data_IF_790597740516
#
_entry.id   IF_790597740516
#
_cell.length_a   1.000
_cell.length_b   1.000
_cell.length_c   1.000
_cell.angle_alpha   90.00
_cell.angle_beta   90.00
_cell.angle_gamma   90.00
#
_symmetry.space_group_name_H-M   'P 1'
#
loop_
_entity.id
_entity.type
_entity.pdbx_description
1 polymer ?
#
# COMPACT_ATOMS: atom_id res chain seq x y z
N UNK A 1 -20.62 -27.75 56.08
CA UNK A 1 -19.99 -26.79 55.25
C UNK A 1 -20.09 -26.92 53.80
N UNK A 2 -20.44 -26.05 53.21
CA UNK A 2 -20.29 -26.14 51.83
C UNK A 2 -19.59 -25.78 50.93
N UNK A 3 -18.61 -25.90 50.53
CA UNK A 3 -17.19 -25.51 49.67
C UNK A 3 -17.35 -24.18 48.40
N UNK A 4 -18.00 -23.63 48.05
CA UNK A 4 -17.88 -23.02 46.67
C UNK A 4 -17.23 -22.69 46.34
N UNK A 5 -16.78 -23.80 45.20
CA UNK A 5 -15.57 -23.57 44.49
C UNK A 5 -15.79 -22.42 43.60
N UNK A 6 -14.94 -21.20 43.51
CA UNK A 6 -15.55 -20.10 42.97
C UNK A 6 -14.51 -21.03 41.19
N UNK A 7 -15.30 -20.79 40.20
CA UNK A 7 -14.55 -20.87 38.86
C UNK A 7 -14.18 -19.52 38.70
N UNK A 8 -13.27 -19.25 38.80
CA UNK A 8 -12.48 -18.27 37.96
C UNK A 8 -12.13 -18.55 36.08
N UNK A 9 -13.66 -17.91 35.73
CA UNK A 9 -13.34 -18.08 34.23
C UNK A 9 -12.20 -16.91 33.72
N UNK A 10 -11.31 -17.71 33.42
CA UNK A 10 -9.94 -16.37 32.35
C UNK A 10 -10.96 -16.12 31.43
N UNK A 11 -11.43 -14.67 31.01
CA UNK A 11 -11.93 -14.38 29.77
C UNK A 11 -10.41 -13.81 29.10
N UNK A 12 -10.18 -15.10 28.72
CA UNK A 12 -9.33 -15.09 27.38
C UNK A 12 -9.67 -14.40 26.30
N UNK A 13 -8.92 -12.57 26.12
CA UNK A 13 -9.85 -12.04 25.26
C UNK A 13 -9.43 -12.47 24.34
N UNK A 14 -9.74 -12.20 22.75
CA UNK A 14 -9.69 -12.94 21.25
C UNK A 14 -8.07 -11.94 20.91
N UNK A 15 -6.97 -12.73 20.46
CA UNK A 15 -5.62 -11.95 20.76
C UNK A 15 -5.82 -11.11 19.54
N UNK A 16 -4.42 -10.41 19.97
CA UNK A 16 -4.42 -8.89 19.14
C UNK A 16 -3.77 -8.84 17.53
N UNK A 17 -3.46 -8.15 16.84
CA UNK A 17 -2.92 -8.71 15.51
C UNK A 17 -1.11 -7.96 16.37
N UNK A 18 -0.87 -7.31 17.43
CA UNK A 18 0.69 -8.23 17.92
C UNK A 18 0.39 -9.28 18.34
N UNK A 19 -0.01 -9.92 19.27
CA UNK A 19 -0.24 -11.47 19.59
C UNK A 19 0.23 -12.08 18.36
N UNK A 20 -0.86 -12.36 17.36
CA UNK A 20 -0.85 -13.02 16.47
C UNK A 20 0.90 -12.87 15.81
N UNK A 21 1.42 -11.90 15.39
CA UNK A 21 2.42 -11.59 14.92
C UNK A 21 3.39 -11.62 15.67
N UNK A 22 3.58 -11.70 16.75
CA UNK A 22 4.88 -12.29 18.04
C UNK A 22 4.44 -13.73 18.19
N UNK A 23 3.74 -14.58 18.03
CA UNK A 23 3.45 -16.03 17.84
C UNK A 23 3.63 -16.71 16.81
N UNK A 24 3.28 -15.65 15.53
CA UNK A 24 4.20 -16.09 14.24
C UNK A 24 5.60 -16.08 13.86
N UNK A 25 6.40 -14.96 14.50
CA UNK A 25 7.54 -14.31 13.92
C UNK A 25 8.57 -15.69 15.04
N UNK A 26 7.81 -15.84 16.21
CA UNK A 26 8.56 -17.09 16.97
C UNK A 26 8.48 -18.27 16.58
N UNK A 27 7.04 -18.65 15.73
CA UNK A 27 7.07 -19.96 15.59
C UNK A 27 7.16 -20.36 13.98
N UNK A 28 7.48 -19.55 13.39
CA UNK A 28 7.34 -19.43 12.02
C UNK A 28 6.01 -20.23 10.89
N UNK A 29 4.87 -20.51 11.91
CA UNK A 29 3.87 -21.16 11.80
C UNK A 29 2.59 -20.23 11.19
N UNK A 30 1.86 -20.62 9.93
CA UNK A 30 0.32 -19.63 9.84
C UNK A 30 -1.24 -20.60 10.23
N UNK A 31 -0.66 -21.95 10.43
CA UNK A 31 -1.90 -22.62 11.43
C UNK A 31 -2.12 -22.44 12.62
N UNK A 32 -2.87 -21.13 12.80
CA UNK A 32 -3.12 -20.76 14.02
C UNK A 32 -4.50 -20.59 13.98
N UNK A 33 -4.81 -20.43 13.36
CA UNK A 33 -6.56 -20.15 12.65
C UNK A 33 -6.89 -18.44 12.64
N UNK A 34 -5.96 -17.74 12.24
CA UNK A 34 -6.30 -16.38 12.32
C UNK A 34 -5.89 -16.28 10.51
N UNK A 35 -6.10 -15.16 9.76
CA UNK A 35 -5.63 -14.41 8.91
C UNK A 35 -4.67 -13.50 8.77
N UNK A 36 -3.72 -13.16 8.78
CA UNK A 36 -2.90 -12.08 9.19
C UNK A 36 -2.55 -11.39 7.64
N UNK A 37 -2.84 -10.24 7.19
CA UNK A 37 -2.99 -9.47 6.36
C UNK A 37 -1.86 -8.44 6.59
N UNK A 38 -1.18 -8.13 5.71
CA UNK A 38 -0.31 -7.09 5.73
C UNK A 38 -0.87 -6.28 4.60
N UNK A 39 -1.29 -4.40 5.32
CA UNK A 39 -2.23 -3.40 4.59
C UNK A 39 -1.10 -2.35 4.24
N UNK A 40 -1.16 -1.93 2.87
CA UNK A 40 -0.14 -1.06 2.74
C UNK A 40 -1.02 0.07 1.91
N UNK A 41 -1.01 1.44 2.50
CA UNK A 41 -1.50 2.61 2.24
C UNK A 41 -0.76 3.07 0.88
N UNK A 42 -1.31 3.46 -0.16
CA UNK A 42 -1.18 4.20 -1.20
C UNK A 42 -1.13 6.30 -0.73
N UNK A 43 0.11 6.65 -1.52
CA UNK A 43 0.18 7.88 -1.16
C UNK A 43 1.19 8.82 -2.19
N UNK A 44 1.95 8.16 -3.44
CA UNK A 44 2.68 8.50 -4.20
C UNK A 44 4.13 8.58 -3.85
N UNK A 45 4.74 9.27 -4.12
CA UNK A 45 6.23 9.48 -3.27
C UNK A 45 6.22 9.57 -1.43
N UNK A 46 5.14 10.31 -1.03
CA UNK A 46 4.95 9.14 0.56
C UNK A 46 4.98 8.07 0.75
N UNK A 47 4.86 7.14 -0.25
CA UNK A 47 4.83 5.57 -0.29
C UNK A 47 6.44 5.38 0.32
N UNK A 48 7.69 6.50 0.04
CA UNK A 48 9.18 6.12 0.70
C UNK A 48 9.04 5.78 2.15
N UNK A 49 7.86 5.92 3.06
CA UNK A 49 7.92 5.42 5.00
C UNK A 49 7.50 4.10 4.60
N UNK A 50 6.36 3.79 3.47
CA UNK A 50 5.94 2.65 3.96
C UNK A 50 6.91 1.69 3.22
N UNK A 51 8.04 2.25 2.82
CA UNK A 51 9.26 1.28 1.58
C UNK A 51 10.13 0.65 2.66
N UNK A 52 10.37 1.78 4.03
CA UNK A 52 11.17 1.81 4.83
C UNK A 52 10.76 1.22 5.77
N UNK A 53 9.31 0.80 6.38
CA UNK A 53 8.74 0.26 7.04
C UNK A 53 8.69 -1.40 6.35
N UNK A 54 8.48 -1.65 5.19
CA UNK A 54 8.63 -3.38 4.42
C UNK A 54 10.03 -3.05 4.19
N UNK A 55 11.39 -2.61 4.00
CA UNK A 55 12.57 -3.19 4.35
C UNK A 55 12.61 -3.58 5.84
N UNK A 56 12.03 -2.71 6.85
CA UNK A 56 12.35 -3.30 8.10
C UNK A 56 11.77 -4.46 8.32
N UNK A 57 10.77 -4.56 7.87
CA UNK A 57 9.96 -6.29 8.13
C UNK A 57 11.24 -7.18 6.87
N UNK A 58 11.52 -7.23 6.08
CA UNK A 58 12.58 -7.58 5.08
C UNK A 58 13.46 -8.48 6.51
N UNK A 59 14.61 -7.30 6.27
CA UNK A 59 15.36 -7.46 7.12
C UNK A 59 15.37 -8.16 8.35
N UNK A 60 14.57 -7.94 8.86
CA UNK A 60 13.89 -9.16 10.34
C UNK A 60 13.50 -10.51 10.34
N UNK A 61 12.99 -10.37 8.74
CA UNK A 61 12.67 -11.51 8.57
C UNK A 61 11.46 -12.41 8.36
N UNK A 62 10.22 -10.98 8.67
CA UNK A 62 8.61 -11.00 8.86
C UNK A 62 8.30 -11.09 7.75
N UNK A 63 8.88 -11.53 6.66
CA UNK A 63 8.03 -11.41 5.19
C UNK A 63 6.97 -12.97 5.04
N UNK A 64 7.28 -13.97 5.65
CA UNK A 64 6.63 -15.02 5.50
C UNK A 64 5.76 -15.23 6.93
N UNK A 65 5.31 -14.33 7.48
CA UNK A 65 4.31 -14.23 9.16
C UNK A 65 3.08 -13.77 8.21
N UNK A 66 3.12 -13.22 7.36
CA UNK A 66 1.83 -12.93 6.82
C UNK A 66 1.13 -14.05 5.30
N UNK A 67 -0.26 -13.98 5.75
CA UNK A 67 -0.97 -14.74 4.32
C UNK A 67 -1.13 -14.28 2.86
N UNK A 68 -1.62 -12.65 3.28
CA UNK A 68 -1.41 -12.02 2.08
C UNK A 68 -1.12 -10.50 2.19
N UNK A 69 -0.41 -10.17 1.25
CA UNK A 69 0.02 -8.54 0.92
C UNK A 69 -0.95 -7.68 0.20
N UNK A 70 -2.07 -6.74 0.89
CA UNK A 70 -2.65 -5.55 -0.18
C UNK A 70 -2.46 -4.63 -0.05
N UNK A 71 -1.98 -3.69 -1.29
CA UNK A 71 -1.49 -2.62 -1.39
C UNK A 71 -2.27 -1.93 -2.85
N UNK A 72 -2.32 -0.52 -2.39
CA UNK A 72 -2.81 0.34 -3.28
C UNK A 72 -1.74 1.28 -3.94
N UNK A 73 -1.87 1.46 -5.06
CA UNK A 73 -0.78 2.54 -6.35
C UNK A 73 0.42 2.17 -5.49
N UNK A 74 1.74 3.13 -4.76
CA UNK A 74 2.79 3.05 -3.82
C UNK A 74 2.83 2.00 -3.01
N UNK A 75 1.72 1.78 -2.43
CA UNK A 75 1.77 0.48 -1.52
C UNK A 75 1.85 -0.74 -2.40
N UNK A 76 0.98 -0.70 -3.18
CA UNK A 76 1.19 -2.00 -4.00
C UNK A 76 3.00 -2.13 -4.52
N UNK A 77 2.84 -1.34 -5.14
CA UNK A 77 4.90 -1.30 -5.61
C UNK A 77 5.63 -1.56 -4.67
N UNK A 78 5.63 -1.00 -2.97
CA UNK A 78 5.83 -1.40 -1.90
C UNK A 78 5.86 -3.38 -1.26
N UNK A 79 4.55 -3.41 -1.93
CA UNK A 79 4.34 -4.76 -1.41
C UNK A 79 4.69 -6.04 -2.43
N UNK A 80 4.89 -5.50 -3.74
CA UNK A 80 5.36 -6.40 -4.77
C UNK A 80 7.53 -6.41 -4.38
N UNK A 81 7.71 -5.42 -3.89
CA UNK A 81 9.37 -5.37 -3.36
C UNK A 81 9.66 -6.49 -2.35
N UNK A 82 8.56 -6.40 -1.33
CA UNK A 82 8.79 -7.47 -0.04
C UNK A 82 8.65 -8.46 -0.69
N UNK A 83 7.36 -8.64 -1.35
CA UNK A 83 7.21 -10.28 -1.88
C UNK A 83 8.32 -10.91 -2.59
N UNK A 84 8.99 -10.17 -3.69
CA UNK A 84 10.59 -10.28 -4.60
C UNK A 84 11.69 -10.42 -3.50
N UNK A 85 11.53 -10.27 -2.24
CA UNK A 85 12.79 -10.68 -1.40
C UNK A 85 13.65 -9.83 -1.71
N UNK A 86 13.64 -8.38 -2.25
CA UNK A 86 14.79 -7.39 -2.74
C UNK A 86 13.88 -6.01 -2.10
N UNK A 87 13.41 -5.93 -1.30
CA UNK A 87 12.68 -4.77 -0.42
C UNK A 87 14.20 -3.82 -0.25
N UNK A 88 15.06 -4.93 0.66
CA UNK A 88 16.29 -4.41 1.06
C UNK A 88 17.61 -3.77 0.18
N UNK A 89 17.14 -4.05 -0.65
CA UNK A 89 18.36 -4.49 -1.74
C UNK A 89 17.68 -3.38 -2.94
N UNK A 90 16.83 -3.41 -3.60
CA UNK A 90 16.70 -3.01 -4.57
C UNK A 90 16.24 -1.84 -4.49
N UNK A 91 14.74 -1.73 -3.64
CA UNK A 91 13.71 -0.59 -3.32
C UNK A 91 14.44 1.04 -3.03
N UNK A 92 15.59 0.67 -1.98
CA UNK A 92 16.32 2.11 -1.76
C UNK A 92 16.79 2.80 -3.16
N UNK A 93 17.21 2.12 -3.89
CA UNK A 93 17.70 2.85 -5.29
C UNK A 93 16.18 3.60 -6.33
N UNK A 94 15.90 2.83 -6.39
CA UNK A 94 14.54 2.82 -7.01
C UNK A 94 13.96 4.29 -6.42
N UNK A 95 13.93 5.16 -5.37
CA UNK A 95 13.80 5.74 -4.75
C UNK A 95 14.42 7.11 -4.44
N UNK A 96 15.68 7.21 -4.28
CA UNK A 96 16.93 7.74 -3.82
C UNK A 96 17.91 7.61 -4.90
N UNK A 97 17.46 6.96 -6.32
CA UNK A 97 18.30 7.56 -7.49
C UNK A 97 18.24 9.05 -8.32
N UNK A 98 18.96 9.78 -8.34
CA UNK A 98 18.33 11.29 -8.68
C UNK A 98 17.78 11.08 -10.35
N UNK A 99 18.04 10.09 -11.30
CA UNK A 99 18.28 10.52 -12.72
C UNK A 99 17.14 9.36 -12.67
N UNK A 100 16.54 8.44 -11.94
CA UNK A 100 15.13 7.87 -12.16
C UNK A 100 14.38 8.54 -11.45
N UNK A 101 14.45 8.95 -10.29
CA UNK A 101 13.30 9.96 -9.91
C UNK A 101 12.68 11.00 -11.01
N UNK A 102 13.89 11.97 -11.26
CA UNK A 102 13.88 12.67 -12.47
C UNK A 102 13.26 12.42 -13.86
N UNK A 103 13.46 10.87 -14.14
CA UNK A 103 12.87 10.40 -15.49
C UNK A 103 11.01 9.92 -14.84
N UNK A 104 10.91 9.42 -14.13
CA UNK A 104 9.72 8.77 -13.50
C UNK A 104 8.66 10.13 -13.14
N UNK A 105 9.22 11.29 -12.64
CA UNK A 105 8.05 12.36 -12.49
C UNK A 105 8.67 13.14 -12.83
N UNK A 106 7.81 13.89 -14.02
CA UNK A 106 9.02 15.54 -14.37
C UNK A 106 7.68 15.66 -14.98
N UNK A 107 7.66 16.98 -13.91
CA UNK A 107 5.85 18.08 -14.27
C UNK A 107 6.30 18.30 -15.64
N UNK A 108 7.59 18.68 -15.91
CA UNK A 108 7.56 19.94 -17.39
C UNK A 108 7.00 18.94 -18.43
N UNK A 109 6.98 17.68 -18.44
CA UNK A 109 5.84 16.73 -19.74
C UNK A 109 4.39 17.37 -19.65
N UNK A 110 3.96 17.90 -18.60
CA UNK A 110 2.75 18.61 -19.18
C UNK A 110 2.23 19.96 -20.41
N UNK A 111 3.60 20.33 -20.41
CA UNK A 111 3.92 21.23 -21.77
C UNK A 111 3.50 20.46 -22.71
N UNK A 112 4.29 19.37 -22.87
CA UNK A 112 3.70 18.45 -23.97
C UNK A 112 2.56 17.40 -24.09
N UNK A 113 1.84 17.42 -23.60
CA UNK A 113 0.52 16.53 -23.31
C UNK A 113 0.89 15.13 -22.99
N UNK A 114 2.05 14.88 -22.11
CA UNK A 114 2.16 13.95 -21.73
C UNK A 114 2.25 14.05 -20.17
N UNK A 115 2.30 12.21 -19.90
CA UNK A 115 2.15 11.70 -18.36
C UNK A 115 3.25 12.58 -17.29
N UNK A 116 3.06 13.32 -16.24
CA UNK A 116 3.78 13.65 -14.95
C UNK A 116 4.29 12.07 -15.16
N UNK A 117 3.99 11.38 -14.38
CA UNK A 117 4.45 10.01 -13.95
C UNK A 117 4.52 9.01 -15.24
N UNK A 118 5.98 8.53 -15.36
CA UNK A 118 6.02 7.59 -16.59
C UNK A 118 6.44 6.67 -15.53
N UNK A 119 5.17 5.66 -15.38
CA UNK A 119 4.74 4.12 -14.91
C UNK A 119 5.40 3.33 -15.91
N UNK A 120 5.55 3.78 -17.08
CA UNK A 120 5.94 2.31 -18.05
C UNK A 120 7.59 2.37 -17.99
N UNK A 121 8.66 3.48 -17.40
CA UNK A 121 9.40 3.67 -17.81
C UNK A 121 9.78 3.09 -15.91
N UNK A 122 8.94 3.25 -14.98
CA UNK A 122 9.59 2.48 -13.72
C UNK A 122 9.05 1.36 -13.83
N UNK A 123 8.30 0.75 -14.54
CA UNK A 123 7.69 -0.92 -14.00
C UNK A 123 8.38 -2.00 -14.85
N UNK A 124 8.59 -1.09 -16.36
CA UNK A 124 9.42 -1.77 -17.62
C UNK A 124 10.90 -1.19 -17.76
N UNK A 125 11.69 -0.62 -16.95
CA UNK A 125 12.58 -0.29 -17.49
C UNK A 125 13.48 -0.32 -16.18
N UNK A 126 13.23 0.35 -15.15
CA UNK A 126 13.65 0.61 -13.29
C UNK A 126 13.38 -0.76 -12.83
N UNK A 127 12.01 -1.54 -12.25
CA UNK A 127 12.04 -3.19 -12.11
C UNK A 127 11.75 -3.86 -13.11
N UNK A 128 12.31 -3.81 -13.91
CA UNK A 128 12.06 -5.11 -14.83
C UNK A 128 13.79 -5.16 -15.27
N UNK A 129 14.46 -4.04 -15.09
CA UNK A 129 15.59 -3.81 -15.84
C UNK A 129 16.79 -3.54 -15.18
N UNK A 130 16.47 -1.75 -14.61
CA UNK A 130 17.84 -1.26 -13.19
C UNK A 130 17.95 -1.62 -12.23
N UNK A 131 16.82 -1.95 -11.63
CA UNK A 131 16.51 -2.49 -10.07
C UNK A 131 16.02 -3.52 -10.45
N UNK A 132 15.92 -4.91 -10.67
CA UNK A 132 14.97 -5.90 -10.85
C UNK A 132 14.45 -6.68 -9.73
N UNK A 133 13.16 -6.15 -9.47
CA UNK A 133 12.03 -7.00 -8.80
C UNK A 133 12.32 -8.86 -9.72
N UNK A 134 12.27 -10.02 -8.21
CA UNK A 134 11.93 -11.14 -8.29
C UNK A 134 10.43 -11.34 -9.02
N UNK A 135 10.18 -11.40 -10.14
CA UNK A 135 8.56 -11.50 -10.51
C UNK A 135 8.12 -13.12 -10.49
N UNK A 136 8.86 -13.91 -10.56
CA UNK A 136 9.01 -15.06 -9.79
C UNK A 136 8.52 -15.73 -8.64
N UNK A 137 9.26 -15.25 -7.97
CA UNK A 137 8.97 -14.67 -6.57
C UNK A 137 8.09 -14.23 -5.96
N UNK A 138 7.70 -13.36 -6.68
CA UNK A 138 6.10 -12.67 -6.55
C UNK A 138 4.66 -13.59 -6.67
N UNK A 139 4.97 -14.33 -7.80
CA UNK A 139 3.99 -15.09 -8.29
C UNK A 139 3.97 -16.38 -7.95
N UNK A 140 4.78 -17.18 -7.84
CA UNK A 140 4.85 -18.10 -6.77
C UNK A 140 5.22 -17.70 -5.13
N UNK A 141 4.75 -17.01 -4.40
CA UNK A 141 4.94 -16.85 -2.76
C UNK A 141 4.04 -17.54 -2.22
N UNK A 142 3.79 -18.21 -1.21
CA UNK A 142 2.79 -18.59 -0.28
C UNK A 142 2.21 -17.36 0.42
N UNK A 143 2.47 -16.09 0.35
CA UNK A 143 1.79 -15.39 1.35
C UNK A 143 1.20 -14.52 -0.64
N UNK A 144 -0.05 -14.09 -0.46
CA UNK A 144 -0.54 -13.91 -1.62
C UNK A 144 -0.43 -12.84 -1.89
N UNK A 145 -0.40 -11.85 -3.29
CA UNK A 145 -0.69 -10.30 -3.60
C UNK A 145 -1.62 -10.19 -4.37
N UNK A 146 -2.23 -8.90 -3.44
CA UNK A 146 -3.48 -8.16 -3.76
C UNK A 146 -3.29 -6.61 -3.60
N UNK A 147 -2.82 -6.08 -5.02
CA UNK A 147 -2.55 -4.62 -5.67
C UNK A 147 -4.31 -4.59 -6.39
N UNK A 148 -4.59 -3.10 -5.18
CA UNK A 148 -6.10 -3.13 -5.63
C UNK A 148 -5.75 -1.75 -6.68
N UNK A 149 -7.00 -1.83 -7.27
CA UNK A 149 -6.94 -0.71 -8.43
C UNK A 149 -8.72 -0.36 -8.49
N UNK A 150 -9.09 1.09 -9.16
CA UNK A 150 -10.51 1.72 -9.15
C UNK A 150 -11.00 1.53 -10.73
N UNK A 151 -11.63 0.48 -10.85
CA UNK A 151 -12.42 0.22 -12.22
C UNK A 151 -13.30 1.37 -12.49
N UNK A 152 -13.23 1.57 -13.90
CA UNK A 152 -13.15 3.30 -14.23
C UNK A 152 -15.09 3.50 -14.48
N UNK A 153 -15.33 2.33 -14.50
CA UNK A 153 -16.97 2.53 -14.88
C UNK A 153 -17.76 2.14 -13.74
N UNK A 154 -17.33 1.27 -12.71
CA UNK A 154 -18.33 1.31 -11.32
C UNK A 154 -17.97 2.67 -10.47
N UNK A 155 -16.25 2.73 -10.63
CA UNK A 155 -15.82 3.64 -9.24
C UNK A 155 -15.03 2.90 -7.89
N UNK A 156 -15.39 1.44 -8.11
CA UNK A 156 -15.22 0.66 -6.57
C UNK A 156 -13.87 0.17 -6.77
N UNK A 157 -13.19 -0.27 -5.50
CA UNK A 157 -12.27 -0.94 -5.35
C UNK A 157 -12.33 -2.30 -6.22
N UNK A 158 -11.62 -2.60 -7.10
CA UNK A 158 -10.94 -4.01 -7.48
C UNK A 158 -9.61 -4.77 -7.49
N UNK A 159 -9.70 -6.31 -6.46
CA UNK A 159 -8.20 -6.55 -6.43
C UNK A 159 -7.89 -7.08 -7.68
N UNK A 160 -6.83 -7.16 -8.25
CA UNK A 160 -6.70 -7.39 -8.91
C UNK A 160 -5.38 -8.67 -9.59
N UNK A 161 -5.92 -9.75 -8.22
CA UNK A 161 -5.13 -11.01 -7.88
C UNK A 161 -5.58 -11.94 -8.73
N UNK A 162 -6.70 -11.70 -8.89
CA UNK A 162 -7.24 -13.29 -10.17
C UNK A 162 -6.15 -12.96 -11.25
N UNK A 163 -5.71 -11.94 -11.70
CA UNK A 163 -5.35 -11.82 -13.18
C UNK A 163 -3.77 -12.06 -13.13
N UNK A 164 -3.42 -11.90 -11.86
CA UNK A 164 -1.71 -12.63 -11.85
C UNK A 164 -1.57 -13.37 -12.52
N UNK A 165 -1.24 -13.60 -13.77
CA UNK A 165 -0.70 -15.29 -14.18
C UNK A 165 0.61 -15.48 -14.43
N UNK A 166 1.51 -14.48 -14.63
CA UNK A 166 2.59 -13.83 -15.30
C UNK A 166 3.20 -12.96 -15.05
N UNK A 167 4.47 -12.47 -15.53
CA UNK A 167 5.01 -10.93 -15.43
C UNK A 167 4.21 -10.47 -16.20
N UNK A 168 4.16 -10.81 -17.49
CA UNK A 168 3.11 -9.11 -18.37
C UNK A 168 1.89 -8.76 -17.47
N UNK A 169 1.20 -9.59 -16.86
CA UNK A 169 0.51 -8.94 -16.31
C UNK A 169 0.45 -8.16 -14.94
N UNK A 170 0.96 -9.06 -14.21
CA UNK A 170 1.97 -8.58 -12.89
C UNK A 170 2.24 -7.06 -13.18
N UNK A 171 3.02 -6.96 -13.87
CA UNK A 171 3.70 -5.88 -14.49
C UNK A 171 2.48 -4.53 -15.09
N UNK A 172 1.40 -5.04 -15.47
CA UNK A 172 0.06 -4.20 -16.16
C UNK A 172 -0.55 -3.66 -14.47
N UNK A 173 -0.68 -5.16 -13.76
CA UNK A 173 -1.14 -4.91 -12.50
C UNK A 173 -1.07 -3.52 -11.85
N UNK A 174 0.76 -3.47 -11.53
CA UNK A 174 1.14 -2.42 -11.27
C UNK A 174 0.77 -1.70 -11.64
N UNK A 175 0.99 -0.49 -12.46
CA UNK A 175 0.41 0.21 -13.61
C UNK A 175 -0.82 0.29 -13.25
N UNK A 176 -1.39 -0.44 -13.35
CA UNK A 176 -3.44 -0.48 -13.23
C UNK A 176 -3.60 0.78 -11.37
N UNK A 177 -2.86 -0.42 -10.75
CA UNK A 177 -2.59 -0.07 -8.81
C UNK A 177 -2.11 1.48 -9.63
N UNK A 178 -1.20 2.04 -9.67
CA UNK A 178 -0.34 3.67 -9.27
C UNK A 178 -0.97 4.10 -10.58
N UNK A 179 -1.83 4.22 -11.29
CA UNK A 179 -1.94 5.33 -12.95
C UNK A 179 -3.01 5.91 -12.33
N UNK A 180 -2.39 7.20 -11.44
CA UNK A 180 -3.42 8.66 -11.31
C UNK A 180 -3.85 8.51 -12.41
N UNK A 181 -5.29 9.16 -12.51
CA UNK A 181 -5.99 9.86 -13.81
C UNK A 181 -5.13 11.28 -14.30
N UNK A 182 -5.00 11.42 -15.23
CA UNK A 182 -4.21 12.69 -15.88
C UNK A 182 -2.94 12.62 -15.90
N UNK A 183 -2.54 12.11 -14.73
CA UNK A 183 -0.53 12.25 -14.18
C UNK A 183 -0.25 11.26 -14.57
N UNK A 184 -0.73 10.05 -14.82
CA UNK A 184 0.01 8.70 -15.30
C UNK A 184 -0.50 8.01 -16.62
N UNK A 185 -1.16 9.05 -16.89
CA UNK A 185 -1.66 8.60 -18.61
C UNK A 185 -2.97 7.98 -18.71
N UNK A 186 -3.46 7.23 -19.34
CA UNK A 186 -4.83 6.81 -19.66
C UNK A 186 -5.48 5.39 -18.84
N UNK A 187 -6.34 5.28 -18.74
CA UNK A 187 -6.58 4.02 -17.22
C UNK A 187 -5.93 2.39 -18.27
N UNK A 188 -5.69 2.25 -17.52
CA UNK A 188 -4.61 0.80 -17.46
C UNK A 188 -5.87 -0.75 -17.61
N UNK A 189 -5.72 -0.95 -18.68
CA UNK A 189 -6.63 -2.39 -19.12
C UNK A 189 -6.08 -3.56 -18.44
N UNK A 190 -6.68 -4.22 -18.16
CA UNK A 190 -6.51 -5.72 -17.47
C UNK A 190 -7.57 -6.46 -17.53
N UNK A 191 -7.66 -8.11 -17.72
CA UNK A 191 -8.83 -8.84 -17.72
C UNK A 191 -10.10 -8.50 -18.22
N UNK A 192 -9.76 -7.37 -19.61
CA UNK A 192 -11.30 -7.17 -20.36
C UNK A 192 -11.77 -6.00 -19.47
N UNK A 193 -11.38 -4.87 -18.21
CA UNK A 193 -11.80 -4.00 -17.94
C UNK A 193 -10.65 -2.76 -17.87
N UNK A 194 -10.39 -1.74 -17.57
CA UNK A 194 -9.88 -0.86 -17.16
C UNK A 194 -10.04 0.11 -15.84
N UNK A 195 -8.72 0.69 -15.60
CA UNK A 195 -8.57 0.53 -14.07
C UNK A 195 -7.73 2.17 -14.44
N UNK A 196 -7.95 2.77 -12.96
CA UNK A 196 -7.19 4.07 -12.64
C UNK A 196 -7.01 3.38 -11.35
N UNK A 197 -5.91 4.31 -10.56
CA UNK A 197 -5.11 4.45 -9.21
C UNK A 197 -6.23 3.69 -8.65
N UNK A 198 -6.04 2.58 -7.43
CA UNK A 198 -6.58 2.37 -6.50
C UNK A 198 -7.15 3.08 -5.37
N UNK A 199 -6.37 4.28 -5.25
CA UNK A 199 -6.55 5.14 -4.20
C UNK A 199 -7.69 6.37 -4.60
N UNK A 200 -8.15 6.24 -5.70
CA UNK A 200 -9.59 7.01 -5.82
C UNK A 200 -10.89 6.47 -5.00
N UNK A 201 -10.85 4.77 -5.11
CA UNK A 201 -11.65 4.23 -4.07
C UNK A 201 -11.40 3.61 -2.89
N UNK A 202 -10.23 3.50 -2.71
CA UNK A 202 -9.27 2.44 -1.33
C UNK A 202 -8.06 3.53 -1.34
N UNK A 203 -8.05 3.82 -0.63
CA UNK A 203 -6.19 4.70 0.05
C UNK A 203 -5.82 3.33 0.73
N UNK A 204 -6.16 2.76 1.84
CA UNK A 204 -5.63 1.70 2.63
C UNK A 204 -6.52 0.94 2.88
N UNK A 205 -6.42 -0.12 1.62
CA UNK A 205 -7.13 -2.16 1.31
C UNK A 205 -7.30 -2.34 2.44
N UNK A 206 -7.89 -1.92 3.49
CA UNK A 206 -8.40 -2.65 4.89
C UNK A 206 -9.51 -3.52 4.42
N UNK A 207 -10.61 -2.90 3.50
CA UNK A 207 -12.00 -3.04 3.54
C UNK A 207 -11.77 -4.72 2.59
N UNK A 208 -11.03 -4.48 1.80
CA UNK A 208 -10.71 -5.76 0.59
C UNK A 208 -10.24 -6.99 1.57
N UNK A 209 -8.49 -6.54 2.48
CA UNK A 209 -8.49 -7.56 2.64
C UNK A 209 -9.78 -8.03 3.96
N UNK A 210 -10.75 -7.16 4.81
CA UNK A 210 -11.61 -7.95 5.52
C UNK A 210 -12.46 -8.92 4.96
N UNK A 211 -12.78 -8.06 3.49
CA UNK A 211 -13.95 -8.86 2.79
C UNK A 211 -13.48 -10.29 2.22
N UNK A 212 -12.06 -10.47 2.00
CA UNK A 212 -11.35 -11.42 1.76
C UNK A 212 -11.04 -12.41 2.98
N UNK A 213 -11.63 -12.42 3.96
CA UNK A 213 -11.37 -12.87 5.65
C UNK A 213 -10.12 -12.59 6.23
N UNK A 214 -9.22 -11.76 6.05
CA UNK A 214 -8.39 -11.37 7.15
C UNK A 214 -9.32 -10.60 8.57
N UNK A 215 -8.45 -11.83 9.31
CA UNK A 215 -9.13 -11.59 10.84
C UNK A 215 -8.17 -10.23 11.64
N UNK A 216 -6.92 -10.57 10.94
CA UNK A 216 -5.47 -9.49 11.70
C UNK A 216 -5.27 -8.92 10.67
N UNK A 217 -4.56 -7.19 11.50
CA UNK A 217 -3.90 -7.18 9.65
C UNK A 217 -2.53 -6.01 10.55
N UNK A 218 -1.45 -6.38 9.65
CA UNK A 218 -0.66 -5.26 10.12
C UNK A 218 -0.87 -3.82 9.00
N UNK A 219 -1.12 -2.31 8.87
CA UNK A 219 -1.14 -1.47 8.53
C UNK A 219 -0.28 -0.75 7.92
N UNK A 220 0.47 -0.47 6.99
CA UNK A 220 1.47 0.53 6.87
C UNK A 220 0.82 1.79 6.86
N UNK A 221 1.32 2.67 6.89
CA UNK A 221 0.27 4.35 6.77
C UNK A 221 1.79 5.11 6.22
N UNK A 222 1.30 6.31 5.00
CA UNK A 222 2.29 6.80 4.36
C UNK A 222 1.91 8.86 4.74
N UNK A 223 1.12 8.36 6.16
CA UNK A 223 0.76 10.04 6.28
C UNK A 223 1.36 9.65 8.10
N UNK A 224 1.73 10.79 8.63
CA UNK A 224 1.37 10.99 10.19
C UNK A 224 0.19 10.93 10.69
N UNK A 225 0.02 10.36 11.97
CA UNK A 225 -1.43 10.14 12.91
C UNK A 225 -2.01 11.57 12.99
N UNK A 226 -1.25 12.41 13.31
CA UNK A 226 -1.41 13.93 13.28
C UNK A 226 -1.53 15.02 11.40
N UNK A 227 -1.43 14.20 10.93
CA UNK A 227 -1.38 14.98 9.33
C UNK A 227 -2.72 14.61 8.81
N UNK A 228 -3.62 16.26 8.88
CA UNK A 228 -4.65 16.52 8.15
C UNK A 228 -4.35 16.66 7.00
N UNK A 229 -5.10 15.97 6.02
CA UNK A 229 -5.50 16.15 4.80
C UNK A 229 -5.96 16.72 4.02
N UNK A 230 -5.04 17.78 2.53
CA UNK A 230 -5.43 18.79 2.53
C UNK A 230 -6.61 18.76 1.31
N UNK A 231 -7.71 19.97 1.30
CA UNK A 231 -8.26 20.04 0.79
C UNK A 231 -8.30 19.60 -1.29
N UNK A 232 -9.09 18.85 -1.56
CA UNK A 232 -8.73 18.73 -2.94
C UNK A 232 -8.45 20.19 -3.60
N UNK A 233 -7.57 20.77 -4.61
CA UNK A 233 -7.33 21.75 -5.56
C UNK A 233 -8.91 21.81 -6.12
N UNK A 234 -9.67 23.16 -6.11
CA UNK A 234 -10.15 23.64 -6.88
C UNK A 234 -10.04 23.40 -9.02
N UNK A 235 -8.95 23.47 -8.89
CA UNK A 235 -8.25 23.53 -10.47
C UNK A 235 -7.89 21.49 -11.05
N UNK A 236 -7.95 21.01 -9.88
CA UNK A 236 -7.91 19.92 -10.50
C UNK A 236 -9.52 19.10 -10.45
N UNK A 237 -10.31 19.82 -9.45
CA UNK A 237 -12.04 19.22 -9.89
C UNK A 237 -11.96 19.92 -11.25
N UNK A 238 -11.73 21.10 -11.55
CA UNK A 238 -12.30 21.40 -13.21
C UNK A 238 -11.86 21.08 -13.94
N UNK A 239 -10.30 21.05 -13.92
CA UNK A 239 -9.43 20.82 -15.52
C UNK A 239 -9.81 19.15 -15.61
N UNK A 240 -9.40 18.03 -14.51
CA UNK A 240 -9.60 16.66 -14.12
C UNK A 240 -11.45 16.34 -14.63
N UNK A 241 -12.30 16.76 -13.93
CA UNK A 241 -13.60 16.79 -14.57
C UNK A 241 -14.10 16.20 -15.22
N UNK A 242 -14.03 16.94 -16.04
CA UNK A 242 -14.62 16.94 -17.76
C UNK A 242 -13.61 15.36 -18.62
N UNK A 243 -12.84 15.54 -18.59
CA UNK A 243 -12.28 14.42 -18.97
C UNK A 243 -12.43 13.19 -18.02
N UNK A 244 -12.07 13.01 -17.11
CA UNK A 244 -12.50 11.89 -16.68
C UNK A 244 -14.23 11.06 -16.37
N UNK A 245 -14.88 12.77 -16.09
CA UNK A 245 -16.57 12.45 -16.38
C UNK A 245 -16.58 11.70 -18.03
N UNK A 246 -16.13 11.88 -19.54
CA UNK A 246 -16.44 11.33 -20.40
C UNK A 246 -15.65 10.45 -20.39
N UNK A 247 -14.71 9.30 -19.95
CA UNK A 247 -13.88 8.17 -20.39
C UNK A 247 -14.08 7.23 -18.79
N UNK A 248 -14.26 8.27 -17.71
CA UNK A 248 -14.29 7.17 -16.40
C UNK A 248 -15.12 7.89 -15.10
N UNK A 249 -16.69 7.47 -15.74
CA UNK A 249 -17.29 7.85 -15.21
C UNK A 249 -17.68 7.27 -13.60
N UNK A 250 -17.01 5.93 -13.10
CA UNK A 250 -17.19 5.65 -12.21
C UNK A 250 -16.18 5.97 -11.08
N UNK A 251 -14.80 6.13 -11.94
CA UNK A 251 -13.65 6.60 -11.15
C UNK A 251 -13.89 8.08 -10.95
N UNK A 252 -14.34 9.03 -11.93
CA UNK A 252 -15.03 10.26 -11.75
C UNK A 252 -15.53 10.50 -9.74
N UNK A 253 -16.97 9.68 -10.08
CA UNK A 253 -17.52 9.67 -8.58
C UNK A 253 -16.76 9.41 -7.38
N UNK A 254 -15.96 8.32 -7.70
CA UNK A 254 -14.84 7.73 -6.67
C UNK A 254 -14.31 8.99 -6.11
N UNK A 255 -13.45 9.72 -7.00
CA UNK A 255 -12.49 10.65 -6.58
C UNK A 255 -13.26 11.96 -6.50
N UNK A 256 -14.32 12.19 -6.56
CA UNK A 256 -14.84 13.15 -6.02
C UNK A 256 -15.48 12.84 -4.49
N UNK A 257 -15.90 11.83 -4.23
CA UNK A 257 -16.16 11.07 -3.25
C UNK A 257 -14.89 10.65 -2.06
N UNK A 258 -13.86 11.08 -2.43
CA UNK A 258 -12.25 10.76 -2.27
C UNK A 258 -12.41 11.30 -0.25
N UNK A 259 -12.48 12.37 -0.38
CA UNK A 259 -12.49 12.58 1.45
C UNK A 259 -13.30 11.93 2.30
N UNK A 260 -14.56 11.72 1.68
CA UNK A 260 -15.65 11.15 2.93
C UNK A 260 -15.34 9.27 3.26
N UNK A 261 -14.61 9.00 1.37
CA UNK A 261 -14.02 7.75 1.64
C UNK A 261 -12.83 7.33 2.83
N UNK A 262 -12.36 7.99 2.82
CA UNK A 262 -10.65 8.56 3.49
C UNK A 262 -11.81 8.17 5.04
N UNK A 263 -12.56 9.10 5.01
CA UNK A 263 -12.66 9.16 6.65
C UNK A 263 -12.98 7.96 7.20
N UNK A 264 -14.59 7.43 6.44
CA UNK A 264 -14.89 5.84 6.49
C UNK A 264 -13.84 4.92 6.05
N UNK A 265 -12.41 4.78 5.81
CA UNK A 265 -11.79 3.86 6.22
C UNK A 265 -10.80 4.01 7.24
N UNK A 266 -10.50 5.20 7.87
CA UNK A 266 -9.86 5.62 8.88
C UNK A 266 -11.50 5.03 9.95
N UNK A 267 -12.19 5.38 10.15
CA UNK A 267 -13.38 4.69 11.07
C UNK A 267 -13.52 3.53 10.84
N UNK A 268 -12.95 2.70 10.12
CA UNK A 268 -13.47 1.23 9.83
C UNK A 268 -12.17 0.62 10.40
N UNK A 269 -11.02 0.94 10.52
CA UNK A 269 -9.54 0.90 10.92
C UNK A 269 -10.03 0.91 12.70
N UNK A 270 -10.60 1.90 12.75
CA UNK A 270 -10.82 2.53 14.56
C UNK A 270 -11.29 1.52 15.12
N UNK A 271 -12.89 0.95 14.23
CA UNK A 271 -13.78 0.09 14.65
C UNK A 271 -13.16 -1.06 15.11
N UNK A 272 -12.13 -1.60 14.04
CA UNK A 272 -11.56 -2.93 14.24
C UNK A 272 -10.45 -3.19 15.41
N UNK A 273 -10.29 -2.04 16.68
CA UNK A 273 -9.90 -2.36 17.51
C UNK A 273 -8.10 -2.99 17.64
N UNK A 274 -8.14 -3.94 18.35
CA UNK A 274 -6.87 -4.83 18.79
C UNK A 274 -6.25 -5.50 17.37
N UNK A 275 -7.42 -6.04 16.62
CA UNK A 275 -7.42 -6.83 15.63
C UNK A 275 -6.27 -6.14 14.24
N UNK A 276 -6.32 -4.61 14.45
CA UNK A 276 -5.52 -3.98 13.37
C UNK A 276 -4.59 -3.32 14.51
N UNK A 277 -3.09 -3.12 14.28
CA UNK A 277 -1.82 -2.79 14.02
C UNK A 277 -1.58 -1.86 13.22
N UNK A 278 -1.64 -0.30 13.35
CA UNK A 278 -1.12 0.62 12.64
C UNK A 278 -0.10 0.89 12.73
N UNK A 279 0.92 1.22 11.69
CA UNK A 279 2.65 2.27 11.81
C UNK A 279 2.41 2.88 11.17
N UNK A 280 2.64 4.24 11.75
CA UNK A 280 2.52 5.70 11.25
C UNK A 280 4.12 6.03 11.06
N UNK A 281 4.39 7.28 10.09
CA UNK A 281 5.72 7.94 10.34
C UNK A 281 5.38 8.52 11.70
N UNK A 282 6.76 9.21 12.14
CA UNK A 282 6.53 9.77 13.34
C UNK A 282 6.48 11.08 13.35
N UNK A 283 6.20 11.46 14.13
CA UNK A 283 5.37 12.81 14.12
C UNK A 283 6.19 14.18 14.20
N UNK A 284 7.31 13.78 14.48
CA UNK A 284 8.49 14.69 13.93
C UNK A 284 9.09 14.62 12.21
N UNK A 285 8.03 13.70 11.53
CA UNK A 285 8.48 13.13 10.35
C UNK A 285 8.22 14.58 8.85
N UNK A 286 9.47 14.78 8.03
CA UNK A 286 8.56 16.02 6.80
C UNK A 286 7.73 15.66 6.66
N UNK A 287 7.05 16.44 6.20
CA UNK A 287 5.78 16.22 4.92
C UNK A 287 6.81 16.02 3.36
N UNK A 288 6.01 15.38 2.99
CA UNK A 288 6.66 14.67 1.60
C UNK A 288 5.35 14.79 0.59
N UNK A 289 5.66 15.94 -0.33
CA UNK A 289 4.56 15.67 -1.59
C UNK A 289 4.45 14.21 -2.34
N UNK A 290 3.48 13.81 -2.86
CA UNK A 290 2.81 12.90 -3.44
C UNK A 290 3.80 12.81 -4.94
N UNK A 291 4.01 13.87 -5.41
CA UNK A 291 4.63 14.28 -6.40
C UNK A 291 6.49 14.40 -5.87
N UNK A 292 6.87 14.89 -5.21
CA UNK A 292 7.94 14.74 -5.08
C UNK A 292 9.30 13.90 -5.47
N UNK A 293 10.23 14.64 -5.63
CA UNK A 293 11.51 14.10 -6.38
C UNK A 293 12.59 14.62 -5.85
N UNK A 294 12.89 15.33 -4.65
CA UNK A 294 13.50 15.38 -4.07
C UNK A 294 14.53 13.91 -3.13
N UNK A 295 15.67 13.40 -3.02
CA UNK A 295 15.88 12.08 -3.44
C UNK A 295 16.51 12.09 -1.85
N UNK A 296 17.11 13.63 -1.43
CA UNK A 296 17.82 13.46 0.03
C UNK A 296 16.26 13.30 0.84
N UNK A 297 15.45 14.10 0.84
CA UNK A 297 13.86 14.02 1.67
C UNK A 297 13.44 12.43 1.04
N UNK A 298 13.75 11.62 0.27
CA UNK A 298 12.74 10.73 0.17
C UNK A 298 13.98 9.47 0.80
N UNK A 299 15.06 9.79 0.82
CA UNK A 299 16.57 8.86 1.62
C UNK A 299 16.23 9.18 2.76
N UNK A 300 15.23 10.40 3.24
CA UNK A 300 15.22 10.69 5.14
C UNK A 300 14.00 9.80 5.21
N UNK A 301 13.14 9.73 4.46
CA UNK A 301 11.79 9.42 4.61
C UNK A 301 11.95 7.78 4.74
N UNK A 302 12.65 7.10 3.92
CA UNK A 302 13.10 5.70 3.91
C UNK A 302 13.93 4.97 5.70
N UNK A 303 14.30 5.97 5.53
CA UNK A 303 15.05 5.50 7.03
C UNK A 303 14.33 5.77 8.22
N UNK A 304 13.57 7.13 8.37
CA UNK A 304 12.28 7.24 8.96
C UNK A 304 11.33 6.05 9.06
N UNK A 305 10.89 5.58 8.00
CA UNK A 305 9.90 4.46 8.01
C UNK A 305 10.51 3.35 9.02
N UNK A 306 11.80 2.73 7.84
CA UNK A 306 12.52 1.41 9.16
C UNK A 306 12.31 1.63 10.47
N UNK A 307 13.02 2.51 10.98
CA UNK A 307 12.86 3.26 12.21
C UNK A 307 11.52 3.09 12.52
N UNK A 308 10.55 3.66 12.45
CA UNK A 308 9.13 3.20 12.97
C UNK A 308 8.36 2.26 13.54
N UNK A 309 8.65 1.38 11.97
CA UNK A 309 8.31 -0.14 12.36
C UNK A 309 9.03 -0.77 12.88
N UNK A 310 10.78 -1.02 13.31
CA UNK A 310 11.29 -0.94 14.29
C UNK A 310 10.55 -1.01 15.81
N UNK A 311 10.91 0.01 15.91
CA UNK A 311 9.95 1.08 17.36
C UNK A 311 8.35 0.13 17.58
N UNK A 312 7.74 0.11 16.57
CA UNK A 312 6.19 -0.71 16.63
C UNK A 312 6.51 -1.85 17.35
N UNK A 313 7.35 -2.52 16.84
CA UNK A 313 7.48 -3.99 16.86
C UNK A 313 8.10 -4.20 18.37
N UNK A 314 9.32 -3.47 18.33
CA UNK A 314 9.83 -3.58 19.90
C UNK A 314 8.85 -3.15 21.00
N UNK A 315 7.97 -2.66 21.01
CA UNK A 315 7.06 -1.88 21.62
C UNK A 315 5.88 -2.31 22.04
N UNK A 316 5.13 -3.42 21.10
CA UNK A 316 4.16 -4.15 20.75
C UNK A 316 4.72 -5.73 20.94
N UNK A 317 5.61 -6.34 21.06
CA UNK A 317 6.01 -7.51 20.57
C UNK A 317 6.65 -8.06 22.11
N UNK A 318 7.42 -6.99 22.54
CA UNK A 318 8.04 -7.73 23.77
C UNK A 318 9.58 -7.11 22.92
#
# INVERSE_FOLDING_TARGET
VTSTARIEGSSTSAPSAADVIASRSETGRRDDGHRLALVIEGGGSRGVYSSGMVHALEELGLTSIFDAVYGTSAGAINGAWLLSGRASTGMRAAWTDPEIMRRAIDPSRVLRWRPVFDLRYLVHNVYDGIQPMDFDAILGNSTTFHPMATDIHTGLSVDLHPFLVDKPSLLTALRASAGLPLLAGPPVSLGGRAYFDGGLAETVPIRAAVAAGATHALVLRTRREDERRPPASLLHRVVGGGYMRAIAPGAFRAWMARPQQQDLEDEFLASRGDAVLQVFPPADAPPIDSASRDTALLAQGLVLGNAAMRSTLRTRLG
#
